data_IF_035705878370
#
_entry.id   IF_035705878370
#
_cell.length_a   1.000
_cell.length_b   1.000
_cell.length_c   1.000
_cell.angle_alpha   90.00
_cell.angle_beta   90.00
_cell.angle_gamma   90.00
#
_symmetry.space_group_name_H-M   'P 1'
#
loop_
_entity.id
_entity.type
_entity.pdbx_description
1 polymer ?
#
# COMPACT_ATOMS: atom_id res chain seq x y z
N UNK A 1 16.94 -35.87 16.13
CA UNK A 1 15.69 -36.26 17.41
C UNK A 1 15.81 -37.50 17.70
N UNK A 2 15.65 -37.12 19.23
CA UNK A 2 15.29 -38.66 19.71
C UNK A 2 13.88 -39.49 19.45
N UNK A 3 14.28 -40.32 19.31
CA UNK A 3 12.84 -41.35 18.36
C UNK A 3 12.02 -41.39 19.47
N UNK A 4 12.17 -41.38 20.71
CA UNK A 4 10.81 -41.26 21.60
C UNK A 4 10.55 -40.26 21.40
N UNK A 5 10.89 -39.09 21.52
CA UNK A 5 10.23 -37.54 21.63
C UNK A 5 9.87 -37.33 20.44
N UNK A 6 10.00 -38.23 19.01
CA UNK A 6 9.46 -38.08 17.92
C UNK A 6 7.99 -39.05 17.97
N UNK A 7 8.33 -39.95 18.46
CA UNK A 7 6.88 -40.57 18.23
C UNK A 7 6.17 -40.24 19.41
N UNK A 8 6.22 -39.96 20.72
CA UNK A 8 5.09 -38.74 20.86
C UNK A 8 5.11 -37.86 20.79
N UNK A 9 5.62 -36.76 19.63
CA UNK A 9 5.08 -35.64 19.05
C UNK A 9 4.25 -36.10 18.00
N UNK A 10 4.93 -37.33 17.18
CA UNK A 10 3.58 -37.98 16.63
C UNK A 10 2.26 -38.07 16.86
N UNK A 11 2.26 -38.93 18.09
CA UNK A 11 1.20 -39.61 19.10
C UNK A 11 0.10 -38.33 19.81
N UNK A 12 0.69 -37.34 19.80
CA UNK A 12 0.16 -36.29 20.51
C UNK A 12 0.58 -36.35 22.07
N UNK A 13 1.04 -37.62 22.68
CA UNK A 13 0.89 -38.20 24.01
C UNK A 13 1.57 -36.89 24.93
N UNK A 14 0.98 -36.16 25.73
CA UNK A 14 1.19 -35.90 26.62
C UNK A 14 2.15 -36.44 27.66
N UNK A 15 1.21 -37.81 28.23
CA UNK A 15 1.81 -38.81 29.06
C UNK A 15 3.30 -39.17 28.86
N UNK A 16 3.39 -39.61 27.36
CA UNK A 16 4.93 -39.77 26.89
C UNK A 16 6.18 -38.61 27.50
N UNK A 17 5.69 -37.49 26.74
CA UNK A 17 6.23 -36.21 27.12
C UNK A 17 6.60 -36.35 28.61
N UNK A 18 5.81 -35.95 29.60
CA UNK A 18 6.50 -35.82 30.82
C UNK A 18 6.97 -36.94 31.22
N UNK A 19 6.90 -37.79 30.90
CA UNK A 19 7.68 -39.07 31.18
C UNK A 19 9.67 -38.86 31.17
N UNK A 20 9.54 -38.56 29.43
CA UNK A 20 10.97 -38.67 29.28
C UNK A 20 11.37 -37.45 29.65
N UNK A 21 10.72 -36.21 30.02
CA UNK A 21 10.96 -34.80 30.78
C UNK A 21 11.21 -34.97 32.38
N UNK A 22 10.86 -36.02 32.67
CA UNK A 22 11.04 -36.60 34.20
C UNK A 22 12.67 -37.45 34.04
N UNK A 23 13.00 -38.44 32.84
CA UNK A 23 13.98 -38.89 32.41
C UNK A 23 15.31 -37.83 32.07
N UNK A 24 14.72 -37.15 31.28
CA UNK A 24 15.77 -35.82 30.95
C UNK A 24 15.35 -34.53 30.60
N UNK A 25 15.60 -33.80 31.54
CA UNK A 25 14.85 -32.51 31.60
C UNK A 25 15.35 -31.60 30.58
N UNK A 26 16.88 -31.76 29.87
CA UNK A 26 16.97 -31.12 28.83
C UNK A 26 17.02 -31.64 27.45
N UNK A 27 16.14 -32.78 27.44
CA UNK A 27 15.71 -33.48 25.84
C UNK A 27 14.99 -32.42 25.67
N UNK A 28 14.13 -31.64 25.56
CA UNK A 28 13.89 -30.40 24.52
C UNK A 28 15.24 -29.71 24.32
N UNK A 29 15.71 -28.94 24.97
CA UNK A 29 16.82 -28.01 24.52
C UNK A 29 17.74 -28.78 23.91
N UNK A 30 18.01 -30.11 23.85
CA UNK A 30 19.01 -30.64 22.83
C UNK A 30 18.25 -31.09 21.51
N UNK A 31 16.75 -31.09 21.93
CA UNK A 31 16.01 -31.50 20.32
C UNK A 31 15.97 -29.99 19.48
N UNK A 32 15.69 -29.15 20.40
CA UNK A 32 15.96 -27.41 19.67
C UNK A 32 17.46 -27.29 19.12
N UNK A 33 18.61 -27.80 19.28
CA UNK A 33 19.86 -27.56 18.69
C UNK A 33 20.21 -28.68 17.65
N UNK A 34 19.72 -29.77 18.02
CA UNK A 34 19.86 -30.82 17.26
C UNK A 34 18.93 -31.78 16.33
N UNK A 35 17.91 -30.68 15.59
CA UNK A 35 16.81 -31.20 14.97
C UNK A 35 17.48 -30.29 13.71
N UNK A 36 18.12 -31.33 12.74
CA UNK A 36 18.59 -30.54 11.58
C UNK A 36 17.17 -30.45 10.68
N UNK A 37 15.76 -31.14 10.88
CA UNK A 37 14.98 -30.94 9.86
C UNK A 37 13.93 -30.45 10.87
N UNK A 38 13.02 -30.88 11.65
CA UNK A 38 11.88 -30.76 12.33
C UNK A 38 12.03 -30.97 13.54
N UNK A 39 11.60 -30.44 14.53
CA UNK A 39 11.66 -30.23 15.97
C UNK A 39 10.28 -30.68 16.23
N UNK A 40 9.88 -31.15 17.61
CA UNK A 40 8.53 -31.69 17.82
C UNK A 40 7.30 -30.33 18.13
N UNK A 41 7.77 -29.44 18.40
CA UNK A 41 7.08 -28.02 17.80
C UNK A 41 6.44 -27.94 16.83
N UNK A 42 7.31 -28.69 15.69
CA UNK A 42 6.77 -28.28 14.21
C UNK A 42 6.18 -29.53 13.66
N UNK A 43 6.04 -30.93 14.15
CA UNK A 43 5.54 -31.61 13.66
C UNK A 43 4.02 -31.94 14.36
N UNK A 44 4.05 -31.13 15.71
CA UNK A 44 2.40 -30.94 16.84
C UNK A 44 2.05 -29.30 16.00
N UNK A 45 2.91 -28.87 15.49
CA UNK A 45 2.10 -27.83 14.60
C UNK A 45 1.43 -28.50 13.53
N UNK A 46 1.99 -29.57 12.74
CA UNK A 46 1.59 -29.93 10.93
C UNK A 46 0.15 -30.59 11.82
N UNK A 47 -0.01 -31.62 13.07
CA UNK A 47 -0.72 -32.50 13.40
C UNK A 47 -1.93 -31.79 14.20
N UNK A 48 -1.81 -30.82 14.27
CA UNK A 48 -2.77 -29.64 15.54
C UNK A 48 -2.71 -30.44 16.66
N UNK A 49 -1.72 -31.07 17.59
CA UNK A 49 -1.98 -31.45 18.84
C UNK A 49 -1.71 -29.89 19.96
N UNK A 50 -2.95 -29.61 20.09
CA UNK A 50 -3.18 -28.33 21.08
C UNK A 50 -2.63 -28.67 22.43
N UNK A 51 -2.56 -29.60 23.20
CA UNK A 51 -2.54 -29.94 24.54
C UNK A 51 -0.72 -30.60 24.74
N UNK A 52 -0.26 -31.23 23.51
CA UNK A 52 1.05 -31.15 23.32
C UNK A 52 1.95 -30.08 22.94
N UNK A 53 1.24 -29.43 22.37
CA UNK A 53 1.93 -28.04 22.25
C UNK A 53 2.25 -27.29 23.66
N UNK A 54 0.87 -27.18 24.25
CA UNK A 54 1.06 -26.17 25.26
C UNK A 54 2.12 -27.00 26.40
N UNK A 55 2.04 -28.74 26.61
CA UNK A 55 2.78 -29.13 27.74
C UNK A 55 4.54 -28.42 27.01
N UNK A 56 4.99 -28.74 25.85
CA UNK A 56 6.24 -27.78 25.73
C UNK A 56 5.96 -26.74 25.83
N UNK A 57 5.33 -25.23 25.73
CA UNK A 57 5.67 -24.48 25.51
C UNK A 57 5.47 -24.17 27.36
N UNK A 58 5.14 -24.82 28.21
CA UNK A 58 5.33 -24.31 29.60
C UNK A 58 6.64 -24.91 30.52
N UNK A 59 7.53 -25.68 29.29
CA UNK A 59 8.92 -25.71 30.19
C UNK A 59 9.45 -24.75 29.83
N UNK A 60 10.53 -24.61 30.46
CA UNK A 60 12.26 -23.38 30.43
C UNK A 60 12.67 -23.68 28.90
N UNK A 61 12.78 -22.51 28.47
CA UNK A 61 13.31 -22.34 27.30
C UNK A 61 12.87 -23.19 25.82
N UNK A 62 11.81 -23.50 25.69
CA UNK A 62 11.02 -24.43 24.47
C UNK A 62 10.74 -23.01 24.30
N UNK A 63 10.51 -22.10 24.45
CA UNK A 63 10.15 -20.87 23.29
C UNK A 63 11.12 -20.65 22.45
N UNK A 64 12.81 -21.45 22.41
CA UNK A 64 13.30 -21.49 21.12
C UNK A 64 13.02 -22.33 19.90
N UNK A 65 12.39 -23.08 20.83
CA UNK A 65 11.96 -23.87 19.36
C UNK A 65 10.78 -23.53 18.89
N UNK A 66 10.04 -22.47 19.24
CA UNK A 66 9.25 -21.69 18.35
C UNK A 66 9.83 -20.36 17.09
N UNK A 67 11.23 -20.34 17.26
CA UNK A 67 12.27 -19.43 16.44
C UNK A 67 12.84 -20.39 15.74
N UNK A 68 13.14 -21.79 16.07
CA UNK A 68 13.69 -22.99 15.29
C UNK A 68 13.03 -23.07 13.72
N UNK A 69 13.95 -23.37 12.38
CA UNK A 69 13.52 -23.80 11.60
C UNK A 69 13.75 -24.68 10.75
N UNK A 70 12.87 -25.09 10.01
CA UNK A 70 12.80 -26.54 9.36
C UNK A 70 13.71 -26.24 8.06
N UNK A 71 13.63 -27.67 7.44
CA UNK A 71 14.25 -27.50 6.33
C UNK A 71 13.99 -26.16 4.86
N UNK A 72 12.71 -26.26 4.76
CA UNK A 72 12.10 -24.43 4.25
C UNK A 72 12.15 -23.59 4.93
N UNK A 73 13.12 -23.15 5.96
CA UNK A 73 13.15 -22.16 6.83
C UNK A 73 11.95 -21.77 7.40
N UNK A 74 10.90 -22.72 7.69
CA UNK A 74 9.64 -21.95 7.92
C UNK A 74 9.63 -22.94 10.03
N UNK A 75 8.84 -22.02 10.16
CA UNK A 75 9.07 -21.89 12.20
C UNK A 75 7.49 -23.18 12.16
N UNK A 76 7.46 -23.05 13.47
CA UNK A 76 5.75 -23.71 13.70
C UNK A 76 4.39 -22.93 13.22
N UNK A 77 5.04 -21.72 13.30
CA UNK A 77 3.73 -20.93 13.00
C UNK A 77 3.57 -21.04 11.91
N UNK A 78 4.43 -21.09 10.84
CA UNK A 78 4.07 -20.79 9.28
C UNK A 78 3.43 -22.77 9.03
N UNK A 79 3.72 -23.29 9.95
CA UNK A 79 3.24 -24.54 9.49
C UNK A 79 1.69 -24.88 10.36
N UNK A 80 1.64 -24.31 11.61
CA UNK A 80 0.25 -23.96 11.84
C UNK A 80 -0.73 -22.47 11.24
N UNK A 81 -0.02 -22.17 10.31
CA UNK A 81 -0.75 -21.57 9.62
C UNK A 81 -1.00 -22.05 8.08
N UNK A 82 -0.38 -22.70 7.62
CA UNK A 82 -0.93 -23.71 6.30
C UNK A 82 -1.64 -24.89 6.50
N UNK A 83 -1.66 -25.36 7.66
CA UNK A 83 -2.53 -26.55 8.20
C UNK A 83 -3.78 -26.27 8.94
N UNK A 84 -3.67 -24.88 9.01
CA UNK A 84 -5.37 -24.21 9.53
C UNK A 84 -5.24 -24.51 11.18
N UNK A 85 -4.65 -24.73 11.92
CA UNK A 85 -4.49 -25.42 12.97
C UNK A 85 -4.55 -23.89 14.18
N UNK A 86 -5.56 -23.14 14.40
CA UNK A 86 -6.58 -22.42 14.62
C UNK A 86 -5.88 -22.10 16.46
N UNK A 87 -5.67 -23.00 16.97
CA UNK A 87 -5.91 -23.15 18.13
C UNK A 87 -4.10 -23.03 18.60
N UNK A 88 -3.39 -23.95 18.02
CA UNK A 88 -2.05 -23.88 18.10
C UNK A 88 -1.48 -22.90 17.66
N UNK A 89 -1.89 -22.17 16.30
CA UNK A 89 -1.22 -20.78 16.15
C UNK A 89 -1.26 -19.62 17.23
N UNK A 90 -2.97 -19.81 18.17
CA UNK A 90 -3.00 -18.89 19.08
C UNK A 90 -1.94 -19.12 20.44
N UNK A 91 -1.51 -20.43 20.61
CA UNK A 91 -1.11 -20.78 21.70
C UNK A 91 0.55 -20.38 21.50
N UNK A 92 0.85 -20.81 20.55
CA UNK A 92 2.48 -20.14 19.94
C UNK A 92 2.37 -18.78 19.87
N UNK A 93 1.23 -17.82 19.23
CA UNK A 93 1.54 -16.61 19.67
C UNK A 93 1.62 -15.76 21.10
N UNK A 94 0.85 -16.85 21.74
CA UNK A 94 0.45 -15.93 23.47
C UNK A 94 2.17 -16.46 23.53
N UNK A 95 2.76 -17.34 23.95
CA UNK A 95 3.84 -17.89 24.26
C UNK A 95 4.92 -16.96 23.70
N UNK A 96 4.97 -16.66 22.05
CA UNK A 96 5.83 -15.72 21.64
C UNK A 96 5.85 -14.01 22.60
N UNK A 97 4.32 -14.27 22.29
CA UNK A 97 3.86 -12.58 23.69
C UNK A 97 5.14 -12.32 24.43
N UNK A 98 4.58 -13.23 25.46
CA UNK A 98 5.59 -13.44 26.51
C UNK A 98 7.02 -13.41 26.59
N UNK A 99 7.83 -13.79 25.57
CA UNK A 99 9.32 -14.28 25.53
C UNK A 99 9.49 -12.83 24.53
N UNK A 100 8.08 -11.20 24.47
CA UNK A 100 8.86 -10.83 23.32
C UNK A 100 9.52 -11.19 21.90
N UNK A 101 9.03 -12.50 21.37
CA UNK A 101 9.71 -12.62 19.87
C UNK A 101 8.56 -12.57 19.20
N UNK A 102 7.20 -12.55 19.28
CA UNK A 102 5.75 -12.35 18.68
C UNK A 102 6.39 -12.11 17.05
N UNK A 103 6.86 -10.82 17.54
CA UNK A 103 6.98 -10.24 16.11
C UNK A 103 8.06 -10.88 15.03
N UNK A 104 9.16 -11.28 15.66
CA UNK A 104 10.07 -12.09 15.15
C UNK A 104 9.58 -13.38 14.85
N UNK A 105 8.49 -13.58 14.93
CA UNK A 105 7.85 -15.29 14.35
C UNK A 105 6.94 -15.02 13.04
N UNK A 106 5.90 -13.58 13.51
CA UNK A 106 5.11 -13.11 12.45
C UNK A 106 5.95 -13.13 10.89
N UNK A 107 7.42 -11.87 10.83
CA UNK A 107 8.10 -12.02 10.19
C UNK A 107 9.04 -12.44 9.72
N UNK A 108 9.12 -14.01 10.49
CA UNK A 108 9.94 -15.11 9.89
C UNK A 108 9.52 -15.23 8.26
N UNK A 109 10.50 -15.39 7.48
CA UNK A 109 10.61 -15.70 6.15
C UNK A 109 10.76 -17.16 5.75
N UNK A 110 9.91 -17.66 5.11
CA UNK A 110 10.89 -19.46 4.61
C UNK A 110 11.14 -18.95 3.15
N UNK A 111 11.88 -19.86 2.88
CA UNK A 111 12.52 -20.22 1.28
C UNK A 111 11.71 -19.22 0.31
N UNK A 112 11.10 -19.29 0.22
CA UNK A 112 10.42 -18.39 -1.00
C UNK A 112 9.78 -16.73 -0.18
N UNK A 113 10.64 -16.30 0.52
CA UNK A 113 10.85 -15.29 1.06
C UNK A 113 8.69 -14.68 1.99
N UNK A 114 8.55 -16.04 1.95
CA UNK A 114 7.02 -15.81 2.90
C UNK A 114 7.08 -16.18 4.36
N UNK A 115 6.06 -15.50 4.34
CA UNK A 115 6.32 -15.39 5.83
C UNK A 115 4.28 -16.49 6.45
N UNK A 116 4.34 -16.90 7.61
CA UNK A 116 3.06 -17.40 8.10
C UNK A 116 1.99 -16.85 7.33
N UNK A 117 1.57 -15.46 7.56
CA UNK A 117 0.63 -14.52 7.07
C UNK A 117 0.53 -15.18 5.08
N UNK A 118 1.40 -14.98 4.51
CA UNK A 118 1.83 -15.52 3.39
C UNK A 118 1.21 -16.82 2.69
N UNK A 119 1.80 -17.63 3.70
CA UNK A 119 0.66 -18.99 3.65
C UNK A 119 -0.42 -19.05 4.06
N UNK A 120 -0.87 -18.65 4.94
CA UNK A 120 -2.16 -18.47 5.82
C UNK A 120 -3.31 -18.03 4.38
N UNK A 121 -3.07 -16.93 3.67
CA UNK A 121 -3.45 -16.55 2.16
C UNK A 121 -3.42 -17.29 1.18
N UNK A 122 -2.27 -18.02 1.15
CA UNK A 122 -1.90 -19.01 -0.38
C UNK A 122 -3.36 -20.48 -0.10
N UNK A 123 -3.40 -20.62 0.98
CA UNK A 123 -3.96 -21.75 1.59
C UNK A 123 -5.27 -21.39 2.17
N UNK A 124 -6.04 -19.83 1.74
CA UNK A 124 -7.35 -19.57 2.15
C UNK A 124 -7.79 -19.38 3.47
N UNK A 125 -6.87 -19.32 4.51
CA UNK A 125 -7.85 -19.99 5.51
C UNK A 125 -7.51 -18.62 6.06
N UNK A 126 -8.60 -18.19 6.28
CA UNK A 126 -9.62 -16.77 6.45
C UNK A 126 -9.22 -16.61 8.22
N UNK A 127 -9.73 -17.59 8.92
CA UNK A 127 -9.73 -17.46 10.60
C UNK A 127 -8.36 -17.26 10.61
N UNK A 128 -6.90 -17.90 10.41
CA UNK A 128 -5.68 -17.52 10.96
C UNK A 128 -5.67 -16.56 10.34
N UNK A 129 -5.73 -16.03 9.11
CA UNK A 129 -5.30 -14.62 8.88
C UNK A 129 -5.79 -13.50 9.64
N UNK A 130 -6.77 -13.66 10.41
CA UNK A 130 -7.77 -12.63 10.73
C UNK A 130 -6.76 -12.58 12.25
N UNK A 131 -6.57 -13.43 13.07
CA UNK A 131 -5.25 -13.48 13.89
C UNK A 131 -4.24 -13.11 14.12
N UNK A 132 -3.69 -14.02 12.92
CA UNK A 132 -2.16 -13.42 12.61
C UNK A 132 -2.34 -11.60 12.37
N UNK A 133 -3.49 -11.26 11.51
CA UNK A 133 -3.26 -9.89 11.00
C UNK A 133 -3.40 -8.60 12.46
N UNK A 134 -3.96 -9.44 13.40
CA UNK A 134 -3.90 -9.20 14.64
C UNK A 134 -2.48 -8.89 15.63
N UNK A 135 -2.20 -9.72 15.93
CA UNK A 135 -1.26 -10.33 16.08
C UNK A 135 0.44 -9.09 15.88
N UNK A 136 0.74 -9.23 14.21
CA UNK A 136 1.68 -8.86 13.71
C UNK A 136 1.20 -8.13 12.08
N UNK A 137 -0.10 -6.94 11.86
CA UNK A 137 -0.01 -6.40 10.62
C UNK A 137 0.69 -6.24 9.93
N UNK A 138 2.41 -5.84 10.79
CA UNK A 138 3.28 -5.71 10.00
C UNK A 138 3.83 -6.33 8.52
N UNK A 139 3.61 -7.94 9.12
CA UNK A 139 3.78 -9.41 8.22
C UNK A 139 3.21 -8.77 6.71
N UNK A 140 1.92 -8.57 6.80
CA UNK A 140 0.78 -8.20 5.33
C UNK A 140 1.63 -7.26 4.50
N UNK A 141 2.05 -6.50 5.10
CA UNK A 141 3.05 -5.76 3.98
C UNK A 141 4.25 -6.16 3.25
N UNK A 142 4.91 -7.14 3.59
CA UNK A 142 6.03 -7.69 2.93
C UNK A 142 5.76 -7.80 1.70
N UNK A 143 6.60 -8.17 1.17
CA UNK A 143 6.60 -8.92 -0.44
C UNK A 143 7.26 -10.62 -0.37
N UNK A 144 6.68 -10.83 -0.79
CA UNK A 144 7.35 -12.51 -1.55
C UNK A 144 9.13 -12.65 -2.28
N UNK A 145 9.15 -12.84 -2.05
CA UNK A 145 10.99 -13.15 -3.03
C UNK A 145 10.27 -13.00 -4.58
N UNK A 146 9.73 -13.31 -5.17
CA UNK A 146 8.68 -12.76 -6.72
C UNK A 146 8.10 -11.89 -6.40
N UNK A 147 8.27 -10.91 -5.62
CA UNK A 147 7.73 -9.55 -5.15
C UNK A 147 6.56 -9.15 -5.24
N UNK A 148 5.46 -10.44 -5.25
CA UNK A 148 4.41 -10.21 -4.85
C UNK A 148 3.60 -9.91 -3.61
N UNK A 149 2.73 -9.35 -3.44
CA UNK A 149 1.94 -8.94 -2.24
C UNK A 149 0.97 -10.09 -1.84
N UNK A 150 0.74 -10.59 -0.50
CA UNK A 150 -0.15 -11.40 -0.24
C UNK A 150 -1.56 -11.42 -0.97
N UNK A 151 -1.84 -10.52 -1.60
CA UNK A 151 -2.99 -10.26 -2.26
C UNK A 151 -2.81 -11.23 -3.55
N UNK A 152 -1.67 -10.97 -4.23
CA UNK A 152 -1.08 -11.67 -5.59
C UNK A 152 -1.47 -13.17 -4.95
N UNK A 153 -0.83 -13.49 -4.15
CA UNK A 153 -0.71 -14.64 -4.12
C UNK A 153 -2.44 -15.23 -3.69
N UNK A 154 -3.34 -14.58 -2.70
CA UNK A 154 -4.62 -15.13 -2.63
C UNK A 154 -5.37 -15.45 -4.40
N UNK A 155 -4.62 -14.54 -5.30
CA UNK A 155 -5.42 -15.06 -6.76
C UNK A 155 -4.91 -15.96 -7.67
N UNK A 156 -3.11 -16.04 -7.16
CA UNK A 156 -2.24 -16.77 -7.82
C UNK A 156 -3.00 -18.26 -7.23
N UNK A 157 -3.79 -18.52 -5.87
CA UNK A 157 -3.95 -19.66 -5.16
C UNK A 157 -5.14 -19.81 -5.14
N UNK A 158 -6.63 -19.13 -6.27
CA UNK A 158 -7.92 -18.66 -6.36
C UNK A 158 -8.48 -18.91 -4.75
N UNK A 159 -7.72 -17.97 -4.21
CA UNK A 159 -8.54 -18.03 -2.92
C UNK A 159 -9.29 -16.60 -2.27
N UNK A 160 -10.55 -16.45 -2.85
CA UNK A 160 -11.36 -15.38 -3.32
C UNK A 160 -12.02 -14.68 -1.41
N UNK A 161 -11.96 -15.51 -0.68
CA UNK A 161 -12.50 -15.33 0.68
C UNK A 161 -11.84 -14.48 1.48
N UNK A 162 -10.21 -15.34 1.19
CA UNK A 162 -8.92 -14.89 1.65
C UNK A 162 -8.78 -13.36 1.57
N UNK A 163 -8.98 -13.03 0.15
CA UNK A 163 -8.48 -12.42 -0.84
C UNK A 163 -9.65 -10.60 -0.20
N UNK A 164 -10.74 -11.31 -0.17
CA UNK A 164 -12.16 -9.89 0.43
C UNK A 164 -12.17 -10.00 1.92
N UNK A 165 -11.31 -10.55 2.88
CA UNK A 165 -11.64 -10.59 3.80
C UNK A 165 -10.16 -10.01 4.28
N UNK A 166 -9.05 -10.33 3.62
CA UNK A 166 -7.53 -9.09 3.70
C UNK A 166 -8.07 -7.78 3.18
N UNK A 167 -8.93 -7.42 2.04
CA UNK A 167 -9.15 -6.02 1.47
C UNK A 167 -9.85 -5.40 2.25
N UNK A 168 -10.96 -5.92 3.05
CA UNK A 168 -11.72 -5.17 4.09
C UNK A 168 -10.97 -5.19 5.68
N UNK A 169 -9.58 -5.78 5.87
CA UNK A 169 -9.11 -5.58 7.46
C UNK A 169 -8.17 -4.37 6.91
N UNK A 170 -7.31 -4.43 5.38
CA UNK A 170 -6.26 -3.60 5.19
C UNK A 170 -7.15 -2.03 4.37
N UNK A 171 -7.80 -2.06 3.62
CA UNK A 171 -8.15 -0.56 3.17
C UNK A 171 -7.46 0.20 3.18
N UNK A 172 -6.44 -0.06 2.43
CA UNK A 172 -5.15 0.39 1.72
C UNK A 172 -5.12 0.49 0.37
N UNK A 173 -5.58 1.63 -0.43
CA UNK A 173 -5.21 1.41 -2.10
C UNK A 173 -4.43 1.49 -2.50
N UNK A 174 -3.42 1.85 -1.72
CA UNK A 174 -2.19 1.73 -2.36
C UNK A 174 -1.27 0.12 -2.12
N UNK A 175 -1.94 -0.40 -1.51
CA UNK A 175 -1.61 -1.97 -0.96
C UNK A 175 -2.16 -2.86 -2.64
N UNK A 176 -3.59 -2.56 -2.73
CA UNK A 176 -4.75 -2.84 -4.26
C UNK A 176 -3.77 -2.64 -5.36
N UNK A 177 -3.62 -1.66 -5.38
CA UNK A 177 -2.57 -1.45 -6.71
C UNK A 177 -0.89 -1.38 -6.94
N UNK A 178 -0.46 -2.45 -5.92
CA UNK A 178 0.72 -2.62 -5.79
C UNK A 178 1.00 -4.00 -7.48
N UNK A 179 2.67 -3.36 -7.80
CA UNK A 179 2.68 -4.87 -8.58
C UNK A 179 3.64 -5.62 -8.38
N UNK A 180 3.41 -6.99 -8.70
CA UNK A 180 4.49 -7.36 -8.65
C UNK A 180 5.83 -7.81 -9.66
N UNK A 181 6.82 -8.78 -9.29
CA UNK A 181 7.96 -8.46 -10.17
C UNK A 181 7.71 -8.63 -11.93
N UNK A 182 6.68 -9.00 -12.40
CA UNK A 182 6.21 -8.96 -13.88
C UNK A 182 5.39 -7.33 -13.76
N UNK A 183 5.54 -6.98 -13.00
CA UNK A 183 4.58 -5.70 -13.35
C UNK A 183 3.03 -5.47 -13.43
N UNK A 184 2.43 -6.96 -12.81
CA UNK A 184 1.19 -7.21 -12.54
C UNK A 184 0.15 -6.43 -11.57
N UNK A 185 -0.68 -5.85 -11.63
CA UNK A 185 -1.32 -5.56 -10.76
C UNK A 185 -2.11 -6.25 -10.27
N UNK A 186 -3.06 -7.24 -9.21
CA UNK A 186 -3.86 -7.77 -8.70
C UNK A 186 -4.50 -7.93 -9.70
N UNK A 187 -5.54 -7.02 -10.19
CA UNK A 187 -6.67 -7.48 -11.49
C UNK A 187 -5.82 -7.93 -12.56
N UNK A 188 -4.66 -7.28 -13.73
CA UNK A 188 -4.53 -7.90 -14.60
C UNK A 188 -3.75 -9.64 -14.19
N UNK A 189 -3.64 -10.11 -13.36
CA UNK A 189 -3.09 -11.27 -12.19
C UNK A 189 -4.36 -11.85 -12.64
N UNK A 190 -5.64 -11.69 -11.92
CA UNK A 190 -7.06 -12.35 -12.23
C UNK A 190 -7.30 -12.78 -13.24
N UNK A 191 -6.79 -11.46 -14.45
CA UNK A 191 -7.42 -11.94 -15.85
C UNK A 191 -6.22 -12.71 -16.68
N UNK A 192 -4.93 -12.77 -16.31
CA UNK A 192 -4.59 -13.71 -16.67
C UNK A 192 -4.27 -14.97 -16.57
N UNK A 193 -4.92 -15.24 -15.29
CA UNK A 193 -5.14 -16.62 -14.97
C UNK A 193 -6.56 -16.99 -15.18
N UNK A 194 -7.38 -15.93 -15.68
CA UNK A 194 -9.06 -16.82 -16.06
C UNK A 194 -8.94 -17.18 -17.04
N UNK A 195 -7.63 -16.51 -18.46
CA UNK A 195 -7.54 -16.77 -19.93
C UNK A 195 -6.89 -17.79 -19.92
N UNK A 196 -5.87 -17.95 -18.87
CA UNK A 196 -5.26 -19.42 -19.17
C UNK A 196 -6.26 -20.91 -18.66
N UNK A 197 -7.42 -20.89 -17.81
CA UNK A 197 -7.92 -21.57 -17.68
C UNK A 197 -8.67 -22.35 -18.62
N UNK A 198 -8.60 -21.42 -19.92
CA UNK A 198 -9.71 -21.96 -21.33
C UNK A 198 -8.71 -23.09 -21.99
N UNK A 199 -6.96 -23.08 -21.80
CA UNK A 199 -6.15 -24.04 -22.66
C UNK A 199 -5.79 -25.30 -22.06
N UNK A 200 -6.92 -26.23 -21.42
CA UNK A 200 -6.26 -27.27 -20.86
C UNK A 200 -7.19 -28.37 -21.05
N UNK A 201 -7.79 -28.97 -22.23
CA UNK A 201 -8.03 -30.44 -22.39
C UNK A 201 -9.64 -30.88 -21.80
N UNK A 202 -9.99 -31.36 -22.87
CA UNK A 202 -11.97 -31.56 -23.07
C UNK A 202 -12.23 -32.69 -21.62
N UNK A 203 -11.25 -32.95 -20.54
CA UNK A 203 -11.94 -34.39 -19.42
C UNK A 203 -12.17 -33.30 -18.31
N UNK A 204 -12.02 -32.44 -18.28
CA UNK A 204 -12.07 -31.32 -16.97
C UNK A 204 -13.86 -30.53 -17.36
N UNK A 205 -14.20 -30.26 -18.21
CA UNK A 205 -15.24 -29.99 -18.92
C UNK A 205 -16.54 -29.64 -18.39
N UNK A 206 -17.01 -30.86 -18.21
CA UNK A 206 -17.99 -31.92 -17.27
C UNK A 206 -18.22 -31.46 -16.22
N UNK A 207 -16.96 -31.28 -14.83
CA UNK A 207 -17.31 -31.53 -14.05
C UNK A 207 -16.91 -29.77 -13.38
N UNK A 208 -16.64 -28.82 -14.23
CA UNK A 208 -16.29 -27.22 -14.13
C UNK A 208 -17.43 -26.61 -14.97
N UNK A 209 -18.13 -27.37 -15.62
CA UNK A 209 -19.50 -26.90 -15.81
C UNK A 209 -20.31 -26.82 -14.24
N UNK A 210 -20.59 -27.19 -13.89
CA UNK A 210 -21.13 -27.17 -12.03
C UNK A 210 -20.12 -26.03 -11.46
N UNK A 211 -18.80 -26.12 -11.27
CA UNK A 211 -18.19 -25.23 -10.14
C UNK A 211 -17.75 -24.13 -11.22
N UNK A 212 -17.82 -23.65 -12.73
CA UNK A 212 -17.60 -22.43 -13.26
C UNK A 212 -18.89 -21.25 -12.92
N UNK A 213 -19.53 -21.72 -13.44
CA UNK A 213 -20.70 -20.81 -12.54
C UNK A 213 -20.44 -19.88 -11.12
N UNK A 214 -19.74 -20.80 -10.45
CA UNK A 214 -19.59 -19.82 -8.95
C UNK A 214 -18.00 -19.67 -9.12
N UNK A 215 -17.02 -20.02 -9.90
CA UNK A 215 -15.78 -19.10 -9.81
C UNK A 215 -16.09 -18.03 -10.39
N UNK A 216 -16.74 -17.77 -12.11
CA UNK A 216 -17.11 -16.98 -12.74
C UNK A 216 -17.56 -16.09 -12.40
N UNK A 217 -18.82 -16.20 -11.78
CA UNK A 217 -19.87 -15.19 -10.92
C UNK A 217 -19.34 -14.20 -9.53
N UNK A 218 -18.25 -15.10 -8.72
CA UNK A 218 -17.40 -14.58 -7.78
C UNK A 218 -16.18 -13.65 -8.21
N UNK A 219 -15.36 -14.37 -9.63
CA UNK A 219 -13.98 -13.03 -10.15
C UNK A 219 -14.94 -11.96 -10.74
N UNK A 220 -16.36 -12.02 -11.49
CA UNK A 220 -16.70 -11.02 -11.59
C UNK A 220 -17.71 -9.79 -10.28
N UNK A 221 -17.71 -10.70 -9.19
CA UNK A 221 -18.57 -9.57 -8.28
C UNK A 221 -16.92 -9.33 -7.68
N UNK A 222 -16.03 -9.81 -7.47
CA UNK A 222 -15.05 -9.22 -6.81
C UNK A 222 -14.27 -8.29 -8.00
N UNK A 223 -14.34 -8.36 -9.17
CA UNK A 223 -13.52 -7.03 -10.39
C UNK A 223 -14.37 -6.08 -9.84
N UNK A 224 -16.15 -6.13 -9.43
CA UNK A 224 -17.00 -5.39 -9.46
C UNK A 224 -16.64 -4.77 -8.21
N UNK A 225 -16.48 -5.57 -6.77
CA UNK A 225 -16.11 -5.10 -5.80
C UNK A 225 -14.92 -3.93 -5.53
N UNK A 226 -13.35 -4.42 -6.33
CA UNK A 226 -12.53 -4.16 -6.16
C UNK A 226 -12.25 -2.67 -7.40
N UNK A 227 -13.05 -2.77 -8.19
CA UNK A 227 -13.46 -1.58 -9.19
C UNK A 227 -13.99 -0.82 -8.59
N UNK A 228 -15.26 -0.91 -7.10
CA UNK A 228 -15.83 0.06 -6.39
C UNK A 228 -14.86 0.77 -5.70
N UNK A 229 -14.39 -0.49 -5.17
CA UNK A 229 -12.90 0.11 -4.02
C UNK A 229 -12.23 1.53 -4.88
N UNK A 230 -11.58 0.78 -6.02
CA UNK A 230 -10.48 1.68 -6.56
C UNK A 230 -11.20 3.39 -7.19
N UNK A 231 -12.43 3.03 -7.38
CA UNK A 231 -13.25 4.15 -7.76
C UNK A 231 -14.08 4.71 -6.44
N UNK A 232 -13.86 4.49 -5.53
CA UNK A 232 -13.95 5.16 -4.15
C UNK A 232 -12.67 5.62 -3.79
N UNK A 233 -11.57 5.39 -4.22
CA UNK A 233 -10.22 5.91 -3.87
C UNK A 233 -10.18 7.31 -4.76
N UNK A 234 -10.98 6.83 -6.22
CA UNK A 234 -10.70 8.24 -6.85
C UNK A 234 -11.91 8.93 -6.93
N UNK A 235 -13.27 8.79 -6.41
CA UNK A 235 -14.32 9.80 -5.80
C UNK A 235 -13.38 11.09 -4.61
N UNK A 236 -12.49 10.59 -3.96
CA UNK A 236 -11.84 11.11 -2.67
C UNK A 236 -11.11 12.06 -4.09
N UNK A 237 -10.09 11.81 -4.48
CA UNK A 237 -9.59 12.59 -5.50
C UNK A 237 -10.34 13.73 -5.93
N UNK A 238 -11.25 13.53 -6.63
CA UNK A 238 -12.14 14.83 -7.39
C UNK A 238 -12.88 15.22 -6.70
N UNK A 239 -13.27 15.23 -5.56
CA UNK A 239 -13.67 15.67 -4.47
C UNK A 239 -13.05 16.94 -3.98
N UNK A 240 -11.21 16.43 -3.51
CA UNK A 240 -10.33 17.13 -3.22
C UNK A 240 -10.15 18.19 -3.86
N UNK A 241 -10.05 17.88 -5.51
CA UNK A 241 -10.14 19.13 -6.76
C UNK A 241 -11.08 19.87 -6.74
N UNK A 242 -12.61 19.61 -6.52
CA UNK A 242 -13.78 20.23 -6.66
C UNK A 242 -13.58 21.61 -5.46
N UNK A 243 -13.13 21.14 -4.09
CA UNK A 243 -12.94 21.98 -3.05
C UNK A 243 -11.67 22.59 -3.75
N UNK A 244 -10.81 22.56 -3.75
CA UNK A 244 -9.29 23.39 -4.83
C UNK A 244 -9.97 24.22 -5.45
N UNK A 245 -10.62 24.20 -6.59
CA UNK A 245 -11.25 24.78 -7.84
C UNK A 245 -12.33 25.95 -6.76
N UNK A 246 -13.25 25.41 -6.22
CA UNK A 246 -14.32 26.22 -5.47
C UNK A 246 -13.43 27.12 -4.55
N UNK A 247 -12.20 26.91 -4.27
CA UNK A 247 -11.52 28.10 -2.85
C UNK A 247 -10.72 29.02 -3.81
N UNK A 248 -9.95 29.09 -5.19
CA UNK A 248 -9.65 29.25 -5.96
C UNK A 248 -10.35 30.27 -6.68
N UNK A 249 -11.35 29.98 -7.35
CA UNK A 249 -12.54 30.92 -8.02
C UNK A 249 -12.98 31.49 -6.66
N UNK A 250 -13.37 31.32 -5.50
CA UNK A 250 -13.68 32.28 -4.33
C UNK A 250 -12.93 33.39 -4.62
N UNK A 251 -11.58 32.95 -4.49
CA UNK A 251 -10.65 33.59 -3.80
C UNK A 251 -10.18 34.84 -5.20
N UNK A 252 -10.55 34.74 -6.06
CA UNK A 252 -10.76 35.47 -7.38
C UNK A 252 -11.74 36.43 -7.40
N UNK A 253 -12.93 35.92 -7.03
CA UNK A 253 -14.01 36.59 -6.99
C UNK A 253 -13.74 37.81 -6.04
N UNK A 254 -13.52 37.48 -5.02
CA UNK A 254 -12.70 38.20 -3.70
C UNK A 254 -11.84 38.25 -3.03
N UNK A 255 -10.68 39.19 -3.37
CA UNK A 255 -9.44 39.16 -3.32
C UNK A 255 -9.50 39.89 -2.23
N UNK A 256 -8.38 39.50 -1.35
CA UNK A 256 -8.01 39.68 0.14
C UNK A 256 -7.76 40.67 0.16
N UNK A 257 -8.70 41.20 1.11
CA UNK A 257 -8.90 43.32 1.81
C UNK A 257 -10.16 43.68 1.05
N UNK A 258 -10.63 43.11 -0.04
CA UNK A 258 -12.06 43.45 -0.44
C UNK A 258 -11.82 44.22 -1.56
N UNK A 259 -13.07 45.09 -1.89
CA UNK A 259 -12.75 45.79 -3.18
C UNK A 259 -13.72 47.06 -2.53
N UNK A 260 -13.51 48.50 -3.06
CA UNK A 260 -13.34 49.32 -3.05
C UNK A 260 -15.06 49.82 -2.90
N UNK A 261 -16.20 50.42 -2.00
CA UNK A 261 -17.32 50.24 -2.36
C UNK A 261 -18.15 51.56 -3.28
N UNK A 262 -17.07 52.67 -3.25
CA UNK A 262 -17.24 54.07 -3.28
C UNK A 262 -16.47 54.18 -4.80
N UNK A 263 -16.79 55.62 -4.94
CA UNK A 263 -16.27 56.32 -6.39
C UNK A 263 -15.21 57.46 -5.50
N UNK A 264 -14.56 57.72 -5.49
CA UNK A 264 -13.23 58.61 -4.71
C UNK A 264 -12.86 59.47 -5.90
N UNK A 265 -12.96 60.13 -6.54
CA UNK A 265 -12.77 60.68 -8.00
C UNK A 265 -12.41 62.33 -7.58
N UNK A 266 -13.22 63.30 -6.67
CA UNK A 266 -12.87 64.43 -6.59
C UNK A 266 -13.45 64.43 -5.24
N UNK A 267 -12.52 65.54 -4.26
CA UNK A 267 -12.71 65.75 -3.23
C UNK A 267 -14.56 66.26 -2.71
N UNK A 268 -14.39 66.96 -1.59
CA UNK A 268 -15.79 67.47 -1.20
C UNK A 268 -16.28 69.19 -2.20
N UNK A 269 -15.19 69.13 -2.52
CA UNK A 269 -14.87 70.70 -3.45
C UNK A 269 -14.66 70.40 -4.70
N UNK A 270 -14.89 69.53 -5.12
CA UNK A 270 -15.07 69.30 -6.76
C UNK A 270 -13.24 68.97 -7.26
N UNK A 271 -12.09 68.91 -6.04
CA UNK A 271 -11.10 68.81 -7.01
C UNK A 271 -10.99 67.49 -7.02
N UNK A 272 -9.47 67.39 -8.46
CA UNK A 272 -9.15 65.84 -8.44
C UNK A 272 -8.79 65.67 -6.89
N UNK A 273 -8.31 64.32 -6.47
CA UNK A 273 -8.23 63.68 -5.58
C UNK A 273 -7.17 63.06 -5.94
N UNK A 274 -5.67 63.21 -5.02
CA UNK A 274 -4.09 62.55 -5.47
C UNK A 274 -4.68 60.83 -5.99
N UNK A 275 -5.43 60.14 -5.33
CA UNK A 275 -5.52 58.74 -5.31
C UNK A 275 -6.73 58.84 -5.23
N UNK A 276 -7.04 58.91 -6.61
CA UNK A 276 -8.44 58.16 -7.11
C UNK A 276 -8.95 56.49 -6.58
N UNK A 277 -9.42 56.37 -6.70
CA UNK A 277 -10.24 55.01 -6.68
C UNK A 277 -11.81 54.73 -7.04
N UNK A 278 -12.14 53.42 -8.05
CA UNK A 278 -13.13 53.08 -8.29
C UNK A 278 -14.02 52.37 -7.38
N UNK A 279 -15.26 52.26 -7.60
CA UNK A 279 -16.24 50.93 -6.78
C UNK A 279 -15.83 49.85 -7.75
N UNK A 280 -15.60 48.68 -7.06
CA UNK A 280 -15.04 47.40 -7.46
C UNK A 280 -14.04 47.51 -7.92
N UNK A 281 -13.14 48.34 -7.32
CA UNK A 281 -11.55 48.00 -7.83
C UNK A 281 -10.89 47.36 -6.78
N UNK A 282 -10.46 46.45 -6.68
CA UNK A 282 -9.52 45.72 -6.10
C UNK A 282 -8.31 46.29 -4.87
N UNK A 283 -8.64 46.58 -3.85
CA UNK A 283 -7.79 47.35 -2.87
C UNK A 283 -6.21 47.08 -2.87
N UNK A 284 -6.44 45.62 -3.14
CA UNK A 284 -5.10 44.96 -3.17
C UNK A 284 -4.21 45.17 -4.20
N UNK A 285 -5.22 45.05 -5.55
CA UNK A 285 -4.48 46.30 -6.98
C UNK A 285 -3.85 47.84 -6.85
N UNK A 286 -4.52 48.32 -5.94
CA UNK A 286 -3.89 49.95 -5.72
C UNK A 286 -2.84 49.49 -4.55
N UNK A 287 -2.80 49.09 -3.55
CA UNK A 287 -1.87 48.76 -2.46
C UNK A 287 -0.43 48.38 -3.11
N UNK A 288 -0.87 47.32 -3.32
CA UNK A 288 0.28 46.26 -4.01
C UNK A 288 0.41 45.55 -5.20
N UNK A 289 0.52 46.35 -6.40
CA UNK A 289 0.10 45.92 -7.73
C UNK A 289 0.97 44.23 -8.16
N UNK A 290 2.40 44.46 -7.59
CA UNK A 290 2.90 43.11 -7.98
C UNK A 290 2.61 42.29 -7.31
N UNK A 291 1.69 42.28 -6.35
CA UNK A 291 1.59 41.13 -5.25
C UNK A 291 0.14 40.77 -5.87
N UNK A 292 -0.80 41.29 -6.32
CA UNK A 292 -2.19 41.46 -7.16
C UNK A 292 -2.01 40.48 -8.50
N UNK A 293 -1.34 40.51 -9.03
CA UNK A 293 -0.71 40.04 -10.58
C UNK A 293 -0.36 38.74 -9.92
N UNK A 294 0.82 38.56 -9.39
CA UNK A 294 1.21 37.25 -9.14
C UNK A 294 0.02 36.20 -8.18
N UNK A 295 -0.99 37.04 -7.20
CA UNK A 295 -2.43 36.59 -6.95
C UNK A 295 -2.88 35.63 -7.72
N UNK A 296 -3.50 36.47 -8.53
CA UNK A 296 -4.49 36.60 -9.47
C UNK A 296 -3.97 35.02 -10.68
N UNK A 297 -2.73 35.33 -10.77
CA UNK A 297 -1.90 34.31 -11.65
C UNK A 297 -1.66 33.12 -10.83
N UNK A 298 -1.46 32.86 -9.92
CA UNK A 298 -1.25 31.76 -8.97
C UNK A 298 -2.57 30.99 -8.82
N UNK A 299 -3.15 31.44 -8.74
CA UNK A 299 -5.23 31.39 -8.55
C UNK A 299 -5.69 31.20 -9.76
N UNK A 300 -5.14 31.27 -11.06
CA UNK A 300 -5.91 30.70 -11.95
C UNK A 300 -5.31 29.36 -12.11
N UNK A 301 -4.05 29.56 -12.37
CA UNK A 301 -3.12 28.10 -12.36
C UNK A 301 -3.73 27.06 -11.52
N UNK A 302 -4.23 27.46 -10.21
CA UNK A 302 -4.54 26.05 -9.87
C UNK A 302 -5.94 25.78 -9.36
N UNK A 303 -7.07 26.70 -10.11
CA UNK A 303 -8.11 26.65 -10.61
C UNK A 303 -8.07 25.71 -12.16
N UNK A 304 -7.31 25.68 -12.92
CA UNK A 304 -6.57 25.35 -14.49
C UNK A 304 -6.56 23.64 -14.04
N UNK A 305 -5.80 23.52 -13.08
CA UNK A 305 -4.42 22.46 -13.05
C UNK A 305 -6.22 21.38 -12.21
N UNK A 306 -6.56 22.32 -11.23
CA UNK A 306 -7.93 21.03 -10.50
C UNK A 306 -8.56 20.97 -11.24
N UNK A 307 -9.40 21.71 -12.50
CA UNK A 307 -10.27 21.18 -13.36
C UNK A 307 -9.61 20.14 -14.47
N UNK A 308 -8.66 20.08 -15.14
CA UNK A 308 -7.77 19.25 -15.60
C UNK A 308 -7.73 17.99 -15.16
N UNK A 309 -7.05 17.86 -13.84
CA UNK A 309 -7.37 16.49 -12.93
C UNK A 309 -8.62 15.88 -12.62
N UNK A 310 -9.99 16.61 -12.58
CA UNK A 310 -10.83 16.09 -12.51
C UNK A 310 -11.21 15.55 -13.98
N UNK A 311 -10.80 16.30 -15.14
CA UNK A 311 -11.54 15.24 -16.18
C UNK A 311 -10.48 14.21 -16.46
N UNK A 312 -9.29 14.45 -16.26
CA UNK A 312 -8.42 13.13 -16.70
C UNK A 312 -9.05 12.04 -15.86
N UNK A 313 -9.00 12.09 -14.40
CA UNK A 313 -9.84 11.15 -13.55
C UNK A 313 -11.11 10.50 -14.22
N UNK A 314 -11.99 11.50 -14.71
CA UNK A 314 -13.07 11.12 -15.48
C UNK A 314 -13.06 9.75 -16.45
N UNK A 315 -12.00 10.16 -17.57
CA UNK A 315 -12.27 9.90 -18.37
C UNK A 315 -11.14 8.47 -18.24
N UNK A 316 -11.02 8.04 -16.93
CA UNK A 316 -9.98 7.02 -16.67
C UNK A 316 -8.92 6.45 -17.86
N UNK A 317 -7.90 7.37 -18.17
CA UNK A 317 -6.95 7.48 -18.52
C UNK A 317 -6.03 6.59 -18.13
N UNK A 318 -5.47 5.19 -18.26
CA UNK A 318 -4.98 4.08 -17.78
C UNK A 318 -3.25 3.95 -18.26
N UNK A 319 -3.15 5.37 -19.11
CA UNK A 319 -1.75 5.25 -19.00
C UNK A 319 -0.55 5.44 -18.23
N UNK A 320 0.60 5.13 -18.32
CA UNK A 320 1.99 5.91 -17.62
C UNK A 320 2.18 7.22 -17.39
N UNK A 321 1.85 7.92 -18.54
CA UNK A 321 2.17 8.75 -18.99
C UNK A 321 0.83 9.75 -18.00
N UNK A 322 -0.33 9.23 -17.93
CA UNK A 322 -1.54 9.93 -17.05
C UNK A 322 -1.43 10.05 -16.08
N UNK A 323 -1.12 9.20 -15.34
CA UNK A 323 -0.72 8.44 -13.90
C UNK A 323 0.77 10.21 -13.33
N UNK A 324 1.69 9.93 -14.51
CA UNK A 324 2.67 11.06 -14.72
C UNK A 324 1.73 12.69 -14.26
N UNK A 325 1.21 12.81 -15.41
CA UNK A 325 0.38 13.86 -15.66
C UNK A 325 -0.45 14.38 -14.05
N UNK A 326 -1.11 13.32 -13.82
CA UNK A 326 -2.10 13.47 -12.98
C UNK A 326 -1.16 13.90 -11.62
N UNK A 327 -0.36 13.01 -11.02
CA UNK A 327 0.85 13.38 -10.21
C UNK A 327 1.21 14.88 -10.12
N UNK A 328 1.62 15.16 -11.57
CA UNK A 328 2.43 16.64 -11.49
C UNK A 328 1.40 17.71 -11.33
N UNK A 329 -0.15 17.50 -11.98
CA UNK A 329 -1.31 18.44 -11.90
C UNK A 329 -1.86 18.99 -10.75
N UNK A 330 -2.01 17.78 -10.00
CA UNK A 330 -2.35 17.77 -8.67
C UNK A 330 -0.82 18.69 -7.82
N UNK A 331 0.32 17.83 -7.97
CA UNK A 331 1.43 19.00 -7.05
C UNK A 331 1.35 20.40 -7.63
N UNK A 332 1.06 20.86 -9.32
CA UNK A 332 0.94 21.97 -9.47
C UNK A 332 -0.18 22.72 -8.56
N UNK A 333 -1.10 21.91 -8.60
CA UNK A 333 -2.44 22.93 -7.72
C UNK A 333 -2.01 23.24 -6.41
N UNK A 334 -1.51 21.85 -5.71
CA UNK A 334 -1.23 22.35 -3.97
C UNK A 334 -0.34 23.08 -3.70
N UNK A 335 0.14 23.00 -4.79
CA UNK A 335 1.79 24.20 -4.45
C UNK A 335 1.03 26.13 -4.86
N UNK A 336 0.27 25.99 -5.80
CA UNK A 336 -0.32 26.88 -5.85
C UNK A 336 -1.76 27.41 -5.49
N UNK A 337 -2.48 26.63 -4.69
CA UNK A 337 -3.56 27.15 -3.68
C UNK A 337 -2.65 27.89 -2.18
N UNK A 338 -1.09 27.01 -2.34
CA UNK A 338 -0.61 27.39 -0.79
C UNK A 338 -0.17 28.75 -0.44
N UNK A 339 0.23 28.89 -2.07
CA UNK A 339 1.38 30.34 -2.10
C UNK A 339 -0.12 31.55 -2.61
N UNK A 340 -1.15 31.20 -3.25
CA UNK A 340 -2.06 31.95 -3.31
C UNK A 340 -2.92 32.51 -1.81
N UNK A 341 -2.80 31.00 -1.17
CA UNK A 341 -2.95 31.39 0.29
C UNK A 341 -2.17 32.63 1.01
N UNK A 342 -1.23 31.86 0.73
CA UNK A 342 0.00 32.95 1.77
C UNK A 342 0.28 34.61 1.46
N UNK A 343 -0.30 34.90 0.33
CA UNK A 343 -0.20 36.82 0.00
C UNK A 343 -1.63 36.70 0.40
N UNK A 344 -2.57 36.08 0.50
CA UNK A 344 -3.96 36.43 0.92
C UNK A 344 -3.44 37.43 2.81
N UNK A 345 -3.30 35.70 3.59
CA UNK A 345 -2.47 36.33 4.88
C UNK A 345 -2.03 37.53 5.06
N UNK A 346 -0.37 37.69 3.61
CA UNK A 346 0.29 39.55 4.28
C UNK A 346 -0.27 40.00 3.69
N UNK A 347 -1.46 40.28 3.32
CA UNK A 347 -2.28 40.95 2.59
C UNK A 347 -3.53 41.74 3.67
N UNK A 348 -4.06 40.72 4.62
CA UNK A 348 -5.04 41.03 5.64
C UNK A 348 -4.09 41.09 6.94
N UNK A 349 -2.85 41.27 7.43
CA UNK A 349 -2.18 41.01 8.34
C UNK A 349 -2.40 42.39 8.57
N UNK A 350 -2.51 43.22 9.74
CA UNK A 350 -2.62 44.90 10.32
C UNK A 350 -0.73 45.20 10.15
N UNK A 351 -0.30 46.11 10.20
CA UNK A 351 1.01 46.95 9.79
C UNK A 351 1.43 47.21 11.33
N UNK A 352 0.64 47.20 12.64
CA UNK A 352 1.04 48.30 13.57
C UNK A 352 1.98 47.22 14.53
N UNK A 353 2.08 46.07 14.56
CA UNK A 353 2.74 45.64 15.75
C UNK A 353 4.27 45.55 15.58
N UNK A 354 5.31 45.97 16.63
CA UNK A 354 6.91 45.84 16.40
C UNK A 354 7.80 44.27 16.46
N UNK A 355 6.59 42.89 16.44
CA UNK A 355 6.92 41.80 16.41
C UNK A 355 6.98 41.35 15.06
N UNK A 356 7.60 42.83 13.93
CA UNK A 356 7.21 42.73 12.90
C UNK A 356 8.46 41.74 11.63
N UNK A 357 9.81 41.32 11.98
CA UNK A 357 10.38 40.48 11.65
C UNK A 357 10.62 39.28 11.83
N UNK A 358 10.38 38.70 13.08
CA UNK A 358 10.71 37.32 13.24
C UNK A 358 9.31 37.06 13.22
N UNK A 359 8.10 37.44 13.21
CA UNK A 359 6.69 36.07 12.54
C UNK A 359 6.79 36.37 11.00
N UNK A 360 6.85 37.68 10.48
CA UNK A 360 7.63 36.92 8.72
C UNK A 360 8.56 36.26 8.65
N UNK A 361 9.42 36.32 8.85
CA UNK A 361 10.84 35.25 9.13
C UNK A 361 9.71 33.98 9.34
N UNK A 362 9.25 33.86 10.37
CA UNK A 362 8.84 32.79 10.75
C UNK A 362 8.00 31.88 9.86
N UNK A 363 7.20 32.83 9.60
CA UNK A 363 5.69 32.26 8.73
C UNK A 363 6.32 31.75 7.17
N UNK A 364 6.97 32.75 7.07
CA UNK A 364 8.02 32.29 5.40
C UNK A 364 8.86 31.16 5.41
N UNK A 365 9.43 31.38 6.83
CA UNK A 365 10.25 29.77 6.35
C UNK A 365 9.41 28.34 6.74
N UNK A 366 8.09 28.74 7.34
CA UNK A 366 7.18 27.51 7.15
C UNK A 366 6.71 26.81 6.01
N UNK A 367 6.25 28.15 5.46
CA UNK A 367 6.36 27.90 4.05
C UNK A 367 7.25 27.81 2.97
N UNK A 368 8.62 28.47 3.18
CA UNK A 368 10.19 28.14 1.93
C UNK A 368 10.09 26.43 2.84
N UNK A 369 9.88 25.70 4.07
CA UNK A 369 9.64 24.45 4.59
C UNK A 369 8.59 23.35 4.03
N UNK A 370 7.28 23.93 4.24
CA UNK A 370 5.95 23.24 3.41
C UNK A 370 6.15 23.31 1.95
N UNK A 371 7.22 24.26 1.14
CA UNK A 371 7.35 23.98 -0.17
C UNK A 371 8.47 23.41 -0.60
N UNK A 372 9.53 23.20 0.19
CA UNK A 372 10.69 22.47 0.20
C UNK A 372 9.66 20.92 0.19
N UNK A 373 9.29 20.48 1.38
CA UNK A 373 8.47 19.11 1.34
C UNK A 373 7.90 18.95 0.49
N UNK A 374 7.20 19.66 -0.49
CA UNK A 374 6.12 19.49 -1.35
C UNK A 374 7.11 18.74 -2.30
N UNK A 375 7.78 20.08 -2.85
CA UNK A 375 9.48 19.97 -3.85
C UNK A 375 10.20 18.51 -4.00
N UNK A 376 9.94 18.15 -2.47
CA UNK A 376 10.89 16.90 -2.54
C UNK A 376 10.32 15.71 -2.78
N UNK A 377 8.82 15.89 -2.26
CA UNK A 377 7.87 14.80 -2.74
C UNK A 377 7.36 14.70 -4.00
N UNK A 378 7.31 15.39 -4.81
CA UNK A 378 6.90 16.10 -6.13
C UNK A 378 8.26 15.81 -7.02
N UNK A 379 9.49 15.48 -6.38
CA UNK A 379 11.10 15.27 -7.02
C UNK A 379 10.78 13.75 -6.87
N UNK A 380 10.77 13.25 -5.58
CA UNK A 380 10.65 11.55 -5.43
C UNK A 380 9.65 10.79 -6.31
N UNK A 381 8.85 11.53 -6.44
CA UNK A 381 7.47 10.82 -7.43
C UNK A 381 7.76 10.66 -9.04
N UNK A 382 8.43 11.95 -9.17
CA UNK A 382 9.06 12.09 -10.79
C UNK A 382 10.14 10.69 -10.94
N UNK A 383 11.24 10.90 -10.00
CA UNK A 383 12.51 10.22 -9.86
C UNK A 383 11.85 8.66 -9.55
N UNK A 384 10.77 8.53 -8.77
CA UNK A 384 10.70 6.54 -9.04
C UNK A 384 9.92 6.48 -10.37
N UNK A 385 8.99 7.27 -11.15
CA UNK A 385 8.18 7.03 -12.28
C UNK A 385 9.03 7.12 -13.52
N UNK A 386 10.26 8.01 -13.78
CA UNK A 386 11.75 8.01 -14.49
C UNK A 386 12.05 6.90 -14.45
N UNK A 387 12.45 6.21 -13.17
CA UNK A 387 12.88 5.20 -13.19
C UNK A 387 12.52 3.91 -13.42
N UNK A 388 11.06 3.58 -13.12
CA UNK A 388 10.09 2.77 -14.08
C UNK A 388 10.27 2.47 -15.52
N UNK A 389 9.90 4.25 -16.02
CA UNK A 389 10.03 4.56 -17.80
C UNK A 389 11.37 3.56 -18.13
N UNK A 390 12.75 4.02 -17.73
CA UNK A 390 13.59 3.43 -17.97
C UNK A 390 14.23 2.60 -18.26
N UNK A 391 13.38 1.88 -16.72
CA UNK A 391 13.62 0.50 -16.79
C UNK A 391 12.62 -0.21 -17.68
N UNK A 392 11.33 0.28 -18.25
CA UNK A 392 10.31 -0.31 -19.49
C UNK A 392 11.36 -0.30 -20.90
N UNK A 393 11.74 0.73 -20.95
CA UNK A 393 12.76 1.09 -22.58
C UNK A 393 14.08 0.01 -22.49
N UNK A 394 14.76 0.20 -21.36
CA UNK A 394 15.94 -1.01 -21.59
C UNK A 394 15.12 -1.98 -21.92
N UNK A 395 14.02 -3.07 -21.35
CA UNK A 395 13.40 -4.47 -21.61
C UNK A 395 13.22 -4.49 -22.92
N UNK A 396 12.56 -3.64 -23.78
CA UNK A 396 12.23 -3.62 -25.23
C UNK A 396 13.30 -3.26 -26.42
N UNK A 397 14.38 -2.33 -25.40
CA UNK A 397 15.62 -2.23 -26.73
C UNK A 397 16.11 -3.43 -26.50
N UNK A 398 16.35 -4.00 -25.32
CA UNK A 398 17.18 -5.66 -25.08
C UNK A 398 16.21 -6.63 -26.04
N UNK A 399 14.78 -6.95 -26.37
CA UNK A 399 14.31 -7.51 -27.13
C UNK A 399 14.18 -6.96 -28.40
N UNK A 400 14.99 -6.02 -29.14
CA UNK A 400 15.15 -5.41 -30.62
C UNK A 400 16.25 -5.74 -31.03
N UNK A 401 17.33 -6.33 -30.15
CA UNK A 401 18.93 -6.58 -30.13
C UNK A 401 19.29 -7.74 -29.99
N UNK A 402 18.47 -8.63 -29.85
CA UNK A 402 18.84 -10.25 -30.45
C UNK A 402 18.40 -10.57 -32.04
N UNK A 403 19.83 -10.60 -32.60
CA UNK A 403 19.95 -10.90 -34.06
C UNK A 403 18.55 -12.18 -34.54
N UNK A 404 18.15 -11.73 -35.44
CA UNK A 404 17.55 -12.53 -36.79
C UNK A 404 17.93 -13.83 -37.20
N UNK A 405 19.74 -14.14 -36.37
CA UNK A 405 20.70 -15.19 -37.29
C UNK A 405 19.57 -16.33 -36.66
N UNK A 406 19.08 -16.89 -36.06
CA UNK A 406 18.29 -18.19 -35.69
C UNK A 406 17.12 -18.41 -37.33
N UNK A 407 16.80 -17.71 -37.97
CA UNK A 407 15.75 -17.52 -38.79
C UNK A 407 16.46 -18.41 -39.91
N UNK A 408 17.80 -17.91 -40.35
CA UNK A 408 18.35 -18.36 -41.23
C UNK A 408 19.12 -19.62 -41.71
N UNK A 409 19.35 -20.26 -40.44
CA UNK A 409 19.66 -21.76 -40.22
C UNK A 409 18.58 -22.74 -40.55
N UNK A 410 17.39 -22.17 -40.48
CA UNK A 410 16.04 -23.58 -40.54
C UNK A 410 15.78 -23.58 -42.20
N UNK A 411 16.22 -22.70 -42.92
CA UNK A 411 15.69 -22.30 -44.43
C UNK A 411 16.70 -23.27 -45.46
N UNK A 412 17.83 -24.30 -44.75
CA UNK A 412 18.57 -25.23 -45.61
C UNK A 412 19.00 -26.41 -45.20
N UNK A 413 17.34 -26.92 -44.63
CA UNK A 413 16.95 -28.14 -44.65
C UNK A 413 15.93 -28.28 -45.15
N UNK A 414 15.30 -27.87 -46.18
CA UNK A 414 14.36 -28.87 -47.46
C UNK A 414 15.14 -28.62 -49.21
#
# INVERSE_FOLDING_TARGET
MDRRLYDAAVEGDVTALCQLLQADPLALAKAALKCEDKNPLHIAAILGHVDFVKAILQVDLAYLMCLARDQDDRNPLHLAAMYDRLEVLQELLDAGCQANSAHSMCLARDRDGRNPLHLAAMYGRVAVLQVLIRAGFQAALEKTDGGGTILHLCIKYNQLEALTTLVDILKYPEFVSAKNEDGMTILQLAIHYKQHEKSGVDNVKSEMARLGHTTGAQISNFSTGLQNLITESRSWIQVACSIIATMAFQASMSPPGGCWQDDLIVDSQGTPVPNPHRAGEAILAYAHPRRYQLFVFTSQMSFWAALLTIIITICDFTGSLARLLLSLLLYIAIVTLTTTQYISIISVYPKGLTQKRRQRTALAGVVLLYSSVCLLGGILVIAVVWRKLKRKNRVQLNHLGEPRDSAAAAAAHV
#
